data_IF_001558320904
#
_entry.id   IF_001558320904
#
_cell.length_a   1.000
_cell.length_b   1.000
_cell.length_c   1.000
_cell.angle_alpha   90.00
_cell.angle_beta   90.00
_cell.angle_gamma   90.00
#
_symmetry.space_group_name_H-M   'P 1'
#
loop_
_entity.id
_entity.type
_entity.pdbx_description
1 polymer ?
#
# COMPACT_ATOMS: atom_id res chain seq x y z
N UNK A 1 26.30 -6.79 -5.55
CA UNK A 1 24.93 -7.95 -4.92
C UNK A 1 24.01 -7.55 -5.34
N UNK A 2 22.83 -7.93 -6.06
CA UNK A 2 21.38 -7.51 -6.31
C UNK A 2 21.05 -7.40 -4.68
N UNK A 3 20.44 -6.78 -4.58
CA UNK A 3 19.74 -6.15 -3.14
C UNK A 3 18.66 -7.31 -2.95
N UNK A 4 18.50 -7.47 -1.77
CA UNK A 4 17.17 -7.99 -1.31
C UNK A 4 16.06 -7.24 -1.65
N UNK A 5 15.42 -8.56 -2.47
CA UNK A 5 13.96 -8.36 -3.63
C UNK A 5 13.12 -7.64 -2.47
N UNK A 6 12.72 -5.96 -2.58
CA UNK A 6 12.15 -5.39 -1.72
C UNK A 6 10.10 -5.37 -2.26
N UNK A 7 9.25 -5.46 -1.41
CA UNK A 7 8.12 -5.35 -1.25
C UNK A 7 7.59 -3.90 -1.36
N UNK A 8 6.53 -3.31 -2.10
CA UNK A 8 6.38 -1.96 -2.00
C UNK A 8 5.04 -1.59 -1.80
N UNK A 9 4.84 -0.80 -1.36
CA UNK A 9 3.16 -0.49 -0.99
C UNK A 9 3.65 0.96 -1.44
N UNK A 10 2.30 1.19 -2.70
CA UNK A 10 1.89 2.37 -3.34
C UNK A 10 0.43 2.82 -2.86
N UNK A 11 0.95 3.88 -2.75
CA UNK A 11 -0.60 4.76 -2.43
C UNK A 11 -1.00 5.90 -3.34
N UNK A 12 -1.61 5.70 -3.98
CA UNK A 12 -2.71 6.47 -4.77
C UNK A 12 -3.91 7.72 -4.02
N UNK A 13 -3.29 8.47 -3.84
CA UNK A 13 -4.10 9.75 -3.28
C UNK A 13 -5.66 10.32 -3.69
N UNK A 14 -6.77 10.23 -3.39
CA UNK A 14 -7.74 10.98 -3.34
C UNK A 14 -8.37 11.28 -2.04
N UNK A 15 -9.24 12.81 -2.15
CA UNK A 15 -10.08 13.46 -0.82
C UNK A 15 -10.92 12.56 -0.12
N UNK A 16 -11.91 11.61 -0.86
CA UNK A 16 -12.16 10.82 -0.69
C UNK A 16 -11.61 9.61 -0.42
N UNK A 17 -11.07 8.92 -1.25
CA UNK A 17 -10.71 7.71 -1.18
C UNK A 17 -8.85 7.41 -1.68
N UNK A 18 -8.00 6.31 -1.44
CA UNK A 18 -7.23 6.68 -1.37
C UNK A 18 -6.82 4.75 -2.03
N UNK A 19 -6.33 4.60 -3.48
CA UNK A 19 -6.02 3.60 -3.75
C UNK A 19 -4.84 2.61 -3.13
N UNK A 20 -4.62 1.50 -2.78
CA UNK A 20 -3.75 1.02 -2.66
C UNK A 20 -3.27 -0.14 -3.66
N UNK A 21 -1.87 -0.46 -3.93
CA UNK A 21 -1.10 -1.49 -4.24
C UNK A 21 -0.25 -2.19 -3.88
N UNK A 22 0.44 -3.02 -4.10
CA UNK A 22 1.40 -3.96 -3.53
C UNK A 22 2.38 -4.06 -5.09
N UNK A 23 3.83 -3.82 -4.96
CA UNK A 23 4.95 -4.42 -5.91
C UNK A 23 5.41 -5.33 -5.32
N UNK A 24 6.11 -6.58 -6.04
CA UNK A 24 7.14 -7.21 -5.12
C UNK A 24 8.00 -7.43 -6.80
N UNK A 25 9.17 -7.53 -6.17
CA UNK A 25 10.47 -7.15 -7.40
C UNK A 25 10.68 -9.09 -7.72
N UNK A 26 10.43 -9.58 -6.79
CA UNK A 26 10.88 -10.74 -6.85
C UNK A 26 9.94 -11.29 -8.19
N UNK A 27 8.43 -10.57 -8.58
CA UNK A 27 7.61 -11.47 -9.42
C UNK A 27 7.73 -10.52 -10.66
N UNK A 28 8.48 -8.88 -10.48
CA UNK A 28 8.12 -7.92 -11.26
C UNK A 28 7.01 -7.67 -11.56
N UNK A 29 6.06 -7.91 -10.12
CA UNK A 29 4.37 -7.17 -10.73
C UNK A 29 4.12 -6.75 -9.61
N UNK A 30 2.83 -6.25 -9.88
CA UNK A 30 1.96 -5.43 -8.96
C UNK A 30 0.46 -5.72 -9.12
N UNK A 31 -0.26 -5.76 -7.75
CA UNK A 31 -1.60 -5.98 -7.58
C UNK A 31 -2.05 -5.28 -6.89
N UNK A 32 -3.59 -4.88 -7.03
CA UNK A 32 -4.72 -3.66 -6.29
C UNK A 32 -4.67 -4.71 -4.76
N UNK A 33 -4.35 -4.06 -3.47
CA UNK A 33 -4.55 -4.34 -2.56
C UNK A 33 -6.16 -3.77 -2.22
N UNK A 34 -6.26 -2.77 -2.38
CA UNK A 34 -8.16 -2.07 -2.87
C UNK A 34 -7.61 -0.51 -2.03
N UNK A 35 -8.56 0.34 -1.27
CA UNK A 35 -8.81 1.24 -1.18
C UNK A 35 -9.32 1.44 0.64
N UNK A 36 -8.14 2.64 0.73
CA UNK A 36 -8.76 3.09 2.26
C UNK A 36 -9.24 4.51 1.73
N UNK A 37 -9.83 4.70 3.31
CA UNK A 37 -11.38 5.89 3.16
C UNK A 37 -10.54 6.70 3.55
N UNK A 38 -10.66 8.07 2.83
CA UNK A 38 -9.96 9.24 3.39
C UNK A 38 -11.35 10.15 3.23
N UNK A 39 -11.42 10.44 4.90
CA UNK A 39 -13.38 10.98 5.53
C UNK A 39 -12.61 12.45 5.68
N UNK A 40 -13.85 13.13 6.65
CA UNK A 40 -13.50 14.54 7.41
C UNK A 40 -12.74 14.41 8.20
N UNK A 41 -12.46 12.85 9.19
CA UNK A 41 -11.02 12.85 9.96
C UNK A 41 -10.18 12.47 9.04
N UNK A 42 -9.53 12.55 7.73
CA UNK A 42 -8.57 11.87 6.79
C UNK A 42 -8.42 10.80 6.76
N UNK A 43 -7.21 9.92 6.30
CA UNK A 43 -7.45 8.83 6.45
C UNK A 43 -7.67 7.75 7.20
N UNK A 44 -8.27 6.74 7.27
CA UNK A 44 -7.88 5.51 7.89
C UNK A 44 -6.58 4.46 7.92
N UNK A 45 -6.06 5.85 8.77
CA UNK A 45 -4.32 4.89 9.71
C UNK A 45 -4.36 3.86 10.06
N UNK A 46 -5.64 3.23 10.41
CA UNK A 46 -5.72 1.99 10.93
C UNK A 46 -5.54 0.53 9.45
N UNK A 47 -6.31 1.40 8.90
CA UNK A 47 -6.19 0.53 8.02
C UNK A 47 -4.83 0.56 6.96
N UNK A 48 -3.82 1.56 6.86
CA UNK A 48 -2.79 1.81 6.67
C UNK A 48 -2.01 1.38 7.77
N UNK A 49 -2.01 0.77 8.70
CA UNK A 49 -0.71 0.04 9.74
C UNK A 49 -1.29 -1.25 9.72
N UNK A 50 -2.27 -1.82 9.44
CA UNK A 50 -2.57 -3.17 9.43
C UNK A 50 -2.03 -3.66 7.90
N UNK A 51 -1.59 -2.82 6.82
CA UNK A 51 -1.43 -3.15 5.39
C UNK A 51 0.51 -3.15 5.57
N UNK A 52 1.03 -2.17 6.22
CA UNK A 52 2.47 -2.24 6.48
C UNK A 52 2.53 -3.51 7.50
N UNK A 53 2.14 -3.32 8.59
CA UNK A 53 2.13 -4.98 9.52
C UNK A 53 2.08 -6.21 8.48
N UNK A 54 1.31 -6.27 7.21
CA UNK A 54 0.76 -7.46 6.71
C UNK A 54 1.90 -7.46 5.13
N UNK A 55 2.41 -6.78 4.78
CA UNK A 55 3.31 -6.76 3.59
C UNK A 55 4.67 -6.10 3.85
N UNK A 56 4.83 -5.58 5.52
CA UNK A 56 6.64 -5.21 5.63
C UNK A 56 7.06 -4.84 4.12
N UNK A 57 6.91 -3.71 3.58
CA UNK A 57 7.70 -2.75 2.63
C UNK A 57 9.09 -2.58 3.25
#
# INVERSE_FOLDING_TARGET
MPGTPETILAFDFGSRRIGVAVGQQVTDSASPLGVINNGEKGPDWGHVQRLIREWGP
#
